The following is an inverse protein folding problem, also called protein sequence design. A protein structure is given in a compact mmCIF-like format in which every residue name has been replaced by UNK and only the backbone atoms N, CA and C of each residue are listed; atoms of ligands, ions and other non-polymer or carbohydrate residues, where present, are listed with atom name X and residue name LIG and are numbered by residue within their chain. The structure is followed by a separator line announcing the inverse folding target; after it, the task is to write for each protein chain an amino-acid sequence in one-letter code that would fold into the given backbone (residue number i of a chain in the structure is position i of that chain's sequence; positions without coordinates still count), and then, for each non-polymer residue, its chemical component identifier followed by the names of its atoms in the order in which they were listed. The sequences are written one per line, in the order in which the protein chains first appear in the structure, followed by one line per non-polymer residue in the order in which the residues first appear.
data_IF_337985354354
#
_entry.id   IF_337985354354
#
_cell.length_a   1.000
_cell.length_b   1.000
_cell.length_c   1.000
_cell.angle_alpha   90.00
_cell.angle_beta   90.00
_cell.angle_gamma   90.00
#
_symmetry.space_group_name_H-M   'P 1'
#
loop_
_entity.id
_entity.type
_entity.pdbx_description
1 polymer ?
#
# COMPACT_ATOMS: atom_id res chain seq x y z
N UNK A 1 -21.86 41.45 53.14
CA UNK A 1 -21.37 40.53 52.46
C UNK A 1 -22.18 40.28 51.85
N UNK A 2 -22.09 40.47 50.20
CA UNK A 2 -22.87 39.97 48.94
C UNK A 2 -22.01 38.73 48.31
N UNK A 3 -22.79 37.33 48.34
CA UNK A 3 -22.46 36.15 48.01
C UNK A 3 -22.48 36.85 46.37
N UNK A 4 -21.23 36.36 45.69
CA UNK A 4 -21.20 36.11 44.51
C UNK A 4 -21.41 34.65 44.22
N UNK A 5 -22.54 34.47 43.37
CA UNK A 5 -22.97 33.51 42.97
C UNK A 5 -21.80 33.40 41.53
N UNK A 6 -21.08 33.23 41.60
CA UNK A 6 -20.12 32.53 40.51
C UNK A 6 -20.19 31.37 40.09
N UNK A 7 -21.22 31.79 38.72
CA UNK A 7 -21.82 30.73 37.44
C UNK A 7 -20.82 29.80 37.48
N UNK A 8 -20.66 28.45 38.00
CA UNK A 8 -19.99 27.58 37.45
C UNK A 8 -20.41 26.71 35.84
N UNK A 9 -20.94 26.67 35.74
CA UNK A 9 -21.53 26.44 34.00
C UNK A 9 -20.97 27.17 33.57
N UNK A 10 -21.05 28.74 33.47
CA UNK A 10 -20.28 29.39 32.34
C UNK A 10 -18.53 28.88 32.55
N UNK A 11 -18.10 28.63 33.29
CA UNK A 11 -16.68 28.55 33.44
C UNK A 11 -16.20 26.96 32.67
N UNK A 12 -17.12 25.93 32.62
CA UNK A 12 -17.10 24.51 32.48
C UNK A 12 -17.28 25.31 30.60
N UNK A 13 -18.56 25.56 30.12
CA UNK A 13 -18.29 26.15 28.96
C UNK A 13 -17.31 26.43 28.04
N UNK A 14 -16.98 27.67 29.00
CA UNK A 14 -15.43 28.14 28.04
C UNK A 14 -14.63 26.99 28.41
N UNK A 15 -14.26 26.26 29.64
CA UNK A 15 -13.07 25.02 29.77
C UNK A 15 -13.16 24.38 28.40
N UNK A 16 -14.28 23.49 28.29
CA UNK A 16 -15.10 22.63 26.92
C UNK A 16 -14.51 23.54 25.57
N UNK A 17 -14.85 24.66 25.26
CA UNK A 17 -15.12 25.25 24.15
C UNK A 17 -13.24 25.49 24.05
N UNK A 18 -12.72 26.38 24.69
CA UNK A 18 -10.71 25.96 24.53
C UNK A 18 -10.52 24.63 24.20
N UNK A 19 -10.57 23.85 25.08
CA UNK A 19 -10.39 22.36 24.98
C UNK A 19 -10.62 21.89 23.28
N UNK A 20 -11.86 21.72 22.86
CA UNK A 20 -12.72 22.01 21.49
C UNK A 20 -11.42 22.66 20.54
N UNK A 21 -11.13 23.78 20.40
CA UNK A 21 -10.38 24.90 20.02
C UNK A 21 -9.03 24.02 19.71
N UNK A 22 -8.54 23.45 21.29
CA UNK A 22 -6.94 22.59 20.87
C UNK A 22 -7.07 22.14 20.43
N UNK A 23 -7.79 20.72 20.59
CA UNK A 23 -8.15 19.52 19.81
C UNK A 23 -8.03 19.69 18.04
N UNK A 24 -8.95 20.95 17.86
CA UNK A 24 -9.36 21.35 16.33
C UNK A 24 -7.41 21.66 15.77
N UNK A 25 -7.34 22.46 16.80
CA UNK A 25 -6.04 23.16 15.86
C UNK A 25 -4.42 22.05 16.03
N UNK A 26 -4.47 21.16 17.08
CA UNK A 26 -3.57 20.48 17.09
C UNK A 26 -4.10 19.41 16.02
N UNK A 27 -5.18 18.67 15.81
CA UNK A 27 -5.32 17.43 14.63
C UNK A 27 -5.10 18.25 13.12
N UNK A 28 -5.73 20.02 12.94
CA UNK A 28 -5.18 20.87 12.04
C UNK A 28 -3.19 20.97 11.47
N UNK A 29 -2.63 20.73 12.81
CA UNK A 29 -1.19 21.23 12.58
C UNK A 29 -1.07 19.44 12.33
N UNK A 30 -1.23 18.65 12.59
CA UNK A 30 -0.78 17.01 12.45
C UNK A 30 -1.70 16.68 11.10
N UNK A 31 -2.37 16.93 10.48
CA UNK A 31 -3.36 16.81 8.94
C UNK A 31 -1.91 17.72 7.96
N UNK A 32 -1.65 18.92 8.57
CA UNK A 32 -0.72 19.83 7.95
C UNK A 32 0.50 19.21 7.57
N UNK A 33 0.76 18.42 8.72
CA UNK A 33 2.09 17.63 8.31
C UNK A 33 1.86 16.20 7.81
N UNK A 34 0.56 16.01 7.68
CA UNK A 34 0.12 14.45 7.37
C UNK A 34 -0.28 14.74 5.45
N UNK A 35 0.11 15.84 4.38
CA UNK A 35 0.46 16.28 3.36
C UNK A 35 1.41 16.43 2.86
N UNK A 36 2.98 16.48 3.76
CA UNK A 36 4.16 15.61 3.55
C UNK A 36 4.37 14.33 3.39
N UNK A 37 4.25 13.57 2.33
CA UNK A 37 4.64 12.05 1.95
C UNK A 37 5.96 12.60 1.97
N UNK A 38 6.96 11.88 2.82
CA UNK A 38 8.26 11.73 2.44
C UNK A 38 8.81 10.31 1.89
N UNK A 39 9.99 10.04 1.84
CA UNK A 39 10.94 9.06 0.65
C UNK A 39 9.91 7.69 1.85
N UNK A 40 9.84 8.17 2.91
CA UNK A 40 10.55 6.74 3.88
C UNK A 40 8.73 6.68 4.03
N UNK A 41 7.76 7.17 4.18
CA UNK A 41 6.29 6.98 4.60
C UNK A 41 5.69 6.07 3.11
N UNK A 42 6.16 6.61 1.63
CA UNK A 42 5.78 6.34 0.55
C UNK A 42 6.47 4.70 0.32
N UNK A 43 7.58 4.35 1.45
CA UNK A 43 8.07 3.60 1.24
C UNK A 43 7.27 2.47 1.85
N UNK A 44 6.84 2.77 3.59
CA UNK A 44 6.52 1.71 4.14
C UNK A 44 4.91 1.54 3.96
N UNK A 45 4.22 2.61 2.99
CA UNK A 45 2.80 2.67 2.01
C UNK A 45 2.77 1.00 1.10
N UNK A 46 4.21 1.24 0.39
CA UNK A 46 4.41 0.47 -0.93
C UNK A 46 4.33 -1.47 -0.19
N UNK A 47 5.47 -1.11 0.44
CA UNK A 47 5.89 -2.17 1.19
C UNK A 47 4.78 -3.17 2.20
N UNK A 48 4.23 -2.59 2.61
CA UNK A 48 2.90 -2.90 3.59
C UNK A 48 1.64 -3.69 2.72
N UNK A 49 1.55 -2.76 1.42
CA UNK A 49 0.95 -3.54 0.61
C UNK A 49 0.98 -4.84 0.10
N UNK A 50 2.54 -4.74 -0.69
CA UNK A 50 3.08 -6.09 -0.97
C UNK A 50 3.11 -7.04 0.00
N UNK A 51 3.33 -6.87 1.28
CA UNK A 51 3.17 -7.74 2.24
C UNK A 51 1.55 -8.48 2.11
N UNK A 52 0.87 -7.43 2.60
CA UNK A 52 -0.51 -7.84 2.30
C UNK A 52 -1.13 -8.60 1.16
N UNK A 53 -0.25 -8.56 0.07
CA UNK A 53 -0.23 -9.36 -1.56
C UNK A 53 0.56 -10.92 -0.93
N UNK A 54 1.75 -10.99 -0.08
CA UNK A 54 2.13 -11.75 -0.18
C UNK A 54 1.68 -12.67 0.56
N UNK A 55 1.22 -12.11 1.87
CA UNK A 55 0.45 -12.99 3.00
C UNK A 55 -0.83 -13.84 2.47
N UNK A 56 -1.50 -13.34 1.27
CA UNK A 56 -2.22 -13.91 0.62
C UNK A 56 -1.77 -15.46 0.12
N UNK A 57 -0.19 -15.85 0.05
CA UNK A 57 0.17 -16.94 -0.49
C UNK A 57 0.28 -17.80 0.72
N UNK A 58 -0.36 -19.00 0.57
CA UNK A 58 0.37 -20.11 1.70
C UNK A 58 1.47 -19.87 2.02
N UNK A 59 1.98 -20.13 3.14
CA UNK A 59 3.53 -19.94 3.76
C UNK A 59 4.26 -21.01 3.01
N UNK A 60 3.42 -22.20 3.27
CA UNK A 60 4.41 -23.64 2.75
C UNK A 60 4.70 -23.34 1.17
N UNK A 61 3.98 -22.52 0.64
CA UNK A 61 4.51 -22.31 -0.79
C UNK A 61 5.36 -21.67 -1.17
N UNK A 62 5.91 -20.58 -0.57
CA UNK A 62 7.03 -19.90 -0.46
C UNK A 62 8.34 -20.34 0.04
N UNK A 63 9.30 -20.17 -0.95
CA UNK A 63 10.61 -21.07 -0.54
C UNK A 63 11.70 -20.07 -0.61
N UNK A 64 11.30 -18.65 -0.61
CA UNK A 64 12.25 -17.52 -0.33
C UNK A 64 11.28 -16.00 -1.16
N UNK A 65 11.67 -15.26 -0.58
CA UNK A 65 11.03 -13.59 -1.34
C UNK A 65 12.42 -12.96 -1.50
N UNK A 66 12.49 -11.87 -2.31
CA UNK A 66 13.71 -10.84 -1.82
C UNK A 66 13.06 -9.76 -2.57
N UNK A 67 13.34 -8.29 -2.43
CA UNK A 67 13.12 -7.05 -2.71
C UNK A 67 14.10 -6.25 -3.07
N UNK A 68 13.82 -5.55 -4.14
CA UNK A 68 14.62 -4.83 -5.07
C UNK A 68 13.87 -3.23 -4.91
N UNK A 69 14.35 -2.90 -4.07
CA UNK A 69 13.81 -1.52 -4.36
C UNK A 69 14.10 -0.39 -4.60
N UNK A 70 13.32 0.67 -5.00
CA UNK A 70 15.00 2.02 -6.30
C UNK A 70 13.80 3.22 -6.21
N UNK A 71 14.58 4.02 -6.51
CA UNK A 71 14.25 5.65 -6.08
C UNK A 71 13.90 6.16 -7.90
N UNK A 72 12.63 6.97 -8.13
CA UNK A 72 12.94 7.32 -9.49
C UNK A 72 12.24 8.50 -9.42
N UNK A 73 12.36 9.33 -10.78
CA UNK A 73 11.71 10.79 -10.63
C UNK A 73 10.64 10.76 -10.66
N UNK A 74 9.37 11.55 -9.81
CA UNK A 74 8.05 11.58 -10.32
C UNK A 74 8.28 11.77 -11.85
N UNK A 75 6.83 10.86 -12.42
CA UNK A 75 6.80 11.06 -13.47
C UNK A 75 6.25 12.50 -14.58
N UNK A 76 5.04 13.32 -13.29
CA UNK A 76 4.93 14.63 -13.82
C UNK A 76 5.97 15.48 -13.28
N UNK A 77 7.15 15.37 -13.28
CA UNK A 77 8.20 16.82 -13.46
C UNK A 77 8.44 17.41 -12.22
N UNK A 78 7.55 16.71 -11.16
CA UNK A 78 7.35 17.44 -10.01
C UNK A 78 8.76 17.03 -9.05
N UNK A 79 9.52 17.94 -8.51
CA UNK A 79 10.64 17.84 -7.12
C UNK A 79 10.70 16.66 -6.66
N UNK A 80 9.23 15.21 -6.48
CA UNK A 80 9.65 14.87 -5.65
C UNK A 80 10.05 13.37 -6.30
N UNK A 81 10.06 12.27 -5.36
CA UNK A 81 10.58 11.27 -5.40
C UNK A 81 9.52 10.14 -5.49
N UNK A 82 9.75 8.76 -6.49
CA UNK A 82 8.79 7.63 -6.60
C UNK A 82 9.50 6.93 -6.02
N UNK A 83 9.15 5.64 -4.98
CA UNK A 83 9.66 4.71 -5.21
C UNK A 83 9.02 3.42 -5.86
N UNK A 84 9.71 2.67 -6.52
CA UNK A 84 9.35 1.46 -7.35
C UNK A 84 9.69 0.08 -6.14
N UNK A 85 9.16 -0.79 -6.24
CA UNK A 85 9.38 -2.04 -5.31
C UNK A 85 8.93 -3.19 -6.42
N UNK A 86 10.10 -4.31 -6.41
CA UNK A 86 9.85 -5.29 -7.29
C UNK A 86 10.50 -6.67 -6.16
N UNK A 87 9.05 -7.61 -6.03
CA UNK A 87 9.59 -8.38 -5.21
C UNK A 87 9.29 -9.90 -5.81
N UNK A 88 10.61 -10.72 -5.69
CA UNK A 88 10.44 -11.28 -6.44
C UNK A 88 10.40 -12.68 -5.23
N UNK A 89 9.19 -13.48 -5.39
CA UNK A 89 9.01 -14.91 -4.29
C UNK A 89 9.44 -16.02 -5.44
N UNK A 90 10.30 -16.89 -4.74
CA UNK A 90 10.45 -18.39 -5.25
C UNK A 90 9.33 -19.28 -4.56
N UNK A 91 8.38 -19.99 -4.94
CA UNK A 91 7.39 -20.84 -4.85
C UNK A 91 7.96 -22.54 -4.85
N UNK A 92 7.59 -22.88 -4.09
CA UNK A 92 7.61 -24.35 -3.79
C UNK A 92 7.61 -25.16 -5.20
N UNK A 93 8.11 -26.28 -5.31
CA UNK A 93 7.47 -27.04 -6.72
C UNK A 93 6.45 -27.66 -6.82
N UNK A 94 5.94 -27.60 -7.52
CA UNK A 94 4.25 -28.04 -8.07
C UNK A 94 2.94 -26.99 -7.43
N UNK A 95 3.75 -25.53 -6.75
CA UNK A 95 2.55 -25.27 -6.59
C UNK A 95 2.03 -24.69 -7.83
N UNK A 96 0.30 -24.58 -7.83
CA UNK A 96 -0.47 -24.29 -9.16
C UNK A 96 -0.18 -22.06 -9.05
N UNK A 97 0.74 -21.74 -9.38
CA UNK A 97 0.83 -20.19 -9.10
C UNK A 97 -0.18 -19.62 -10.10
N UNK A 98 -0.07 -20.35 -11.66
CA UNK A 98 -1.24 -19.71 -12.26
C UNK A 98 -2.31 -20.01 -12.20
N UNK A 99 -3.10 -21.21 -11.35
CA UNK A 99 -4.25 -20.96 -10.10
C UNK A 99 -4.64 -20.32 -9.59
N UNK A 100 -3.48 -19.99 -8.35
CA UNK A 100 -3.24 -19.26 -7.46
C UNK A 100 -3.77 -17.68 -7.83
N UNK A 101 -3.16 -16.73 -8.95
CA UNK A 101 -2.82 -15.51 -9.86
C UNK A 101 -4.76 -15.57 -9.80
N UNK A 102 -5.28 -16.83 -10.69
CA UNK A 102 -6.75 -16.46 -10.92
C UNK A 102 -7.69 -16.49 -9.78
N UNK A 103 -7.60 -17.25 -8.71
CA UNK A 103 -8.13 -16.76 -7.94
C UNK A 103 -8.03 -15.81 -6.75
N UNK A 104 -6.94 -15.13 -7.01
CA UNK A 104 -6.27 -13.64 -6.26
C UNK A 104 -7.23 -12.75 -7.19
N UNK A 105 -7.41 -12.57 -8.46
CA UNK A 105 -7.78 -11.60 -9.41
C UNK A 105 -9.19 -11.86 -8.82
N UNK A 106 -10.32 -12.94 -8.69
CA UNK A 106 -11.65 -13.14 -8.91
C UNK A 106 -11.91 -12.93 -7.38
N UNK A 107 -10.91 -12.85 -6.09
CA UNK A 107 -11.32 -12.20 -4.80
C UNK A 107 -11.62 -10.77 -4.92
N UNK A 108 -10.43 -10.29 -5.92
CA UNK A 108 -9.76 -8.86 -5.55
C UNK A 108 -10.93 -8.27 -6.33
N UNK A 109 -11.18 -8.62 -7.50
CA UNK A 109 -12.80 -8.62 -8.67
C UNK A 109 -13.95 -7.84 -7.73
N UNK A 110 -14.01 -9.08 -6.47
CA UNK A 110 -15.31 -8.58 -5.81
C UNK A 110 -15.43 -8.08 -4.80
N UNK A 111 -14.14 -7.59 -4.19
CA UNK A 111 -13.50 -6.61 -2.72
C UNK A 111 -13.67 -5.12 -3.28
N UNK A 112 -14.67 -4.43 -2.46
CA UNK A 112 -14.84 -3.05 -2.59
C UNK A 112 -13.76 -2.22 -2.38
N UNK A 113 -13.75 -1.27 -4.11
CA UNK A 113 -12.46 -0.88 -3.79
C UNK A 113 -11.33 -1.17 -3.97
N UNK A 114 -11.54 -2.15 -4.51
CA UNK A 114 -10.53 -2.35 -5.45
C UNK A 114 -10.64 -3.17 -7.26
N UNK A 115 -9.86 -2.80 -8.02
CA UNK A 115 -9.87 -3.36 -9.29
C UNK A 115 -8.80 -4.36 -9.86
N UNK A 116 -9.57 -5.20 -10.35
CA UNK A 116 -8.62 -6.12 -10.71
C UNK A 116 -8.57 -6.60 -12.08
N UNK A 117 -7.73 -6.61 -12.84
CA UNK A 117 -7.38 -6.66 -14.24
C UNK A 117 -6.30 -8.11 -14.72
N UNK A 118 -6.65 -8.99 -15.33
CA UNK A 118 -5.76 -9.87 -15.50
C UNK A 118 -5.48 -9.91 -17.35
N UNK A 119 -4.59 -10.30 -17.59
CA UNK A 119 -4.12 -10.05 -18.65
C UNK A 119 -3.34 -11.55 -19.29
N UNK A 120 -4.39 -11.70 -20.51
CA UNK A 120 -3.50 -13.48 -21.13
C UNK A 120 -2.58 -13.41 -22.33
N UNK A 121 -2.89 -12.73 -22.54
CA UNK A 121 -2.26 -12.44 -23.94
C UNK A 121 -1.01 -12.12 -24.26
N UNK A 122 -0.01 -12.13 -23.59
CA UNK A 122 1.61 -11.81 -23.09
C UNK A 122 2.50 -12.90 -23.26
N UNK A 123 2.03 -14.48 -23.08
CA UNK A 123 2.78 -15.38 -22.79
C UNK A 123 1.69 -16.49 -21.77
N UNK A 124 2.33 -17.63 -22.01
CA UNK A 124 1.81 -18.72 -21.22
C UNK A 124 1.18 -18.93 -19.58
N UNK A 125 1.64 -17.71 -18.94
CA UNK A 125 0.63 -17.14 -17.56
C UNK A 125 0.69 -15.90 -17.98
N UNK A 126 -0.90 -15.31 -16.88
CA UNK A 126 -1.62 -14.23 -16.88
C UNK A 126 -1.14 -13.45 -15.64
N UNK A 127 -0.50 -12.14 -16.88
CA UNK A 127 -0.57 -11.40 -15.30
C UNK A 127 -1.70 -10.39 -15.26
N UNK A 128 -1.72 -10.42 -13.47
CA UNK A 128 -2.50 -9.23 -13.01
C UNK A 128 -2.03 -8.53 -12.58
N UNK A 129 -3.30 -7.35 -13.11
CA UNK A 129 -3.05 -5.99 -12.27
C UNK A 129 -4.08 -5.67 -11.33
N UNK A 130 -3.56 -4.91 -9.96
CA UNK A 130 -4.51 -5.24 -9.26
C UNK A 130 -4.30 -3.30 -8.71
N UNK A 131 -5.72 -2.45 -8.47
CA UNK A 131 -5.09 -1.30 -8.55
C UNK A 131 -6.43 -0.58 -7.35
N UNK A 132 -6.47 -0.63 -6.61
CA UNK A 132 -6.60 -0.13 -4.89
C UNK A 132 -7.35 1.51 -5.11
N UNK A 133 -8.71 2.00 -4.35
CA UNK A 133 -9.09 2.83 -3.92
C UNK A 133 -7.90 4.22 -4.06
N UNK A 134 -6.96 3.98 -3.29
CA UNK A 134 -5.79 4.72 -3.25
C UNK A 134 -4.78 5.02 -4.37
N UNK A 135 -5.01 4.55 -5.83
CA UNK A 135 -4.53 4.46 -6.59
C UNK A 135 -2.90 3.72 -6.53
N UNK A 136 -3.12 2.98 -5.45
CA UNK A 136 -1.64 2.22 -5.52
C UNK A 136 -1.82 1.33 -6.34
N UNK A 137 -0.98 0.45 -7.68
CA UNK A 137 -1.27 -0.56 -8.51
C UNK A 137 -0.34 -1.09 -8.16
N UNK A 138 -0.16 -2.65 -8.28
CA UNK A 138 0.45 -3.93 -8.47
C UNK A 138 0.04 -5.12 -8.98
N UNK A 139 1.32 -5.10 -9.85
CA UNK A 139 1.56 -6.25 -11.00
C UNK A 139 2.10 -7.39 -10.35
N UNK A 140 1.52 -8.53 -10.91
CA UNK A 140 1.64 -9.48 -10.56
C UNK A 140 2.36 -10.38 -11.63
N UNK A 141 3.43 -11.09 -11.83
CA UNK A 141 4.18 -11.71 -13.29
C UNK A 141 4.04 -13.20 -12.78
N UNK A 142 3.09 -14.18 -12.97
CA UNK A 142 4.05 -15.61 -12.64
C UNK A 142 4.78 -15.88 -13.72
N UNK A 143 5.72 -16.86 -13.55
CA UNK A 143 6.44 -17.30 -14.63
C UNK A 143 6.72 -19.01 -14.17
N UNK A 144 6.72 -19.93 -14.95
CA UNK A 144 6.46 -21.32 -15.18
C UNK A 144 8.35 -21.00 -15.15
N UNK A 145 8.17 -22.56 -13.81
CA UNK A 145 10.10 -23.36 -14.47
C UNK A 145 10.10 -22.82 -15.38
N UNK A 146 11.94 -23.20 -15.99
CA UNK A 146 12.33 -22.76 -17.62
C UNK A 146 13.57 -23.62 -17.42
N UNK A 147 13.82 -24.40 -18.41
CA UNK A 147 15.18 -24.32 -18.33
C UNK A 147 16.49 -24.06 -17.74
N UNK A 148 16.52 -22.59 -17.74
CA UNK A 148 17.21 -21.35 -16.96
C UNK A 148 16.89 -20.92 -15.37
N UNK A 149 15.86 -21.16 -15.21
CA UNK A 149 15.19 -21.04 -13.99
C UNK A 149 14.74 -22.06 -13.26
N UNK A 150 15.05 -23.09 -12.76
CA UNK A 150 14.13 -24.32 -12.37
C UNK A 150 12.76 -24.02 -11.30
N UNK A 151 12.65 -23.22 -10.62
CA UNK A 151 12.06 -23.02 -9.79
C UNK A 151 10.63 -21.96 -10.31
N UNK A 152 9.20 -22.12 -10.28
CA UNK A 152 8.63 -21.20 -10.25
C UNK A 152 8.68 -19.73 -9.45
N UNK A 153 8.47 -18.56 -10.36
CA UNK A 153 8.46 -17.48 -10.00
C UNK A 153 7.35 -16.66 -9.77
N UNK A 154 7.44 -15.83 -8.98
CA UNK A 154 5.92 -14.51 -8.63
C UNK A 154 6.80 -13.36 -8.28
N UNK A 155 6.95 -12.26 -9.65
CA UNK A 155 7.17 -11.18 -9.40
C UNK A 155 6.15 -10.49 -9.07
N UNK A 156 6.43 -9.63 -7.99
CA UNK A 156 5.63 -8.29 -7.80
C UNK A 156 6.00 -6.85 -7.84
N UNK A 157 5.35 -6.22 -8.72
CA UNK A 157 5.87 -4.93 -9.06
C UNK A 157 4.74 -3.83 -8.36
N UNK A 158 5.46 -2.76 -7.61
CA UNK A 158 4.68 -1.83 -6.90
C UNK A 158 4.83 -0.56 -7.09
N UNK A 159 4.73 0.42 -7.68
CA UNK A 159 5.09 2.13 -7.58
C UNK A 159 4.25 2.63 -6.72
N UNK A 160 5.08 3.42 -5.68
CA UNK A 160 4.43 4.25 -4.69
C UNK A 160 3.86 6.12 -5.30
N UNK A 161 2.91 7.03 -4.95
CA UNK A 161 2.60 7.92 -4.86
C UNK A 161 3.87 8.22 -4.64
N UNK A 162 4.15 10.03 -5.60
CA UNK A 162 5.14 10.78 -5.31
C UNK A 162 5.48 11.43 -4.03
N UNK A 163 6.41 11.30 -3.61
CA UNK A 163 6.76 11.87 -2.15
C UNK A 163 6.68 13.20 -2.20
N UNK A 164 6.57 14.10 -1.10
CA UNK A 164 6.67 15.97 -1.28
C UNK A 164 7.34 16.55 -0.79
N UNK A 165 8.56 15.60 0.03
CA UNK A 165 9.44 15.76 0.81
C UNK A 165 10.18 14.93 0.82
N UNK A 166 11.67 15.06 0.35
CA UNK A 166 12.97 14.12 0.23
C UNK A 166 13.15 13.67 1.75
#
# INVERSE_FOLDING_TARGET
MRVLRKHPTVVLAVACVVLLVGIVATGLALSSSANSLTVDDVTTQVTDGMDELQAQLPPDSIVSAADTIRTEPCPDGGEGTLVAVERSIVTAEGFDLTGWVRELSASYAAKEGWSATMKSEQGPAPILTLASRSLMIFTLRPSAASATDPAPKLTIEATSRCSTVD
#
